data_IF_714700187895
#
_entry.id   IF_714700187895
#
_cell.length_a   1.000
_cell.length_b   1.000
_cell.length_c   1.000
_cell.angle_alpha   90.00
_cell.angle_beta   90.00
_cell.angle_gamma   90.00
#
_symmetry.space_group_name_H-M   'P 1'
#
loop_
_entity.id
_entity.type
_entity.pdbx_description
1 polymer ?
#
# COMPACT_ATOMS: atom_id res chain seq x y z
N UNK A 1 63.35 -35.89 15.40
CA UNK A 1 61.74 -36.48 16.32
C UNK A 1 61.01 -35.89 15.49
N UNK A 2 60.04 -36.71 14.17
CA UNK A 2 58.85 -36.02 14.00
C UNK A 2 57.87 -36.63 14.58
N UNK A 3 57.30 -35.35 14.71
CA UNK A 3 55.26 -35.39 14.92
C UNK A 3 54.20 -35.99 13.92
N UNK A 4 53.58 -37.01 14.18
CA UNK A 4 52.71 -37.58 12.99
C UNK A 4 51.62 -36.42 13.15
N UNK A 5 51.26 -36.12 11.96
CA UNK A 5 49.88 -35.08 11.92
C UNK A 5 48.88 -36.27 11.40
N UNK A 6 48.08 -36.39 12.76
CA UNK A 6 46.29 -36.95 12.74
C UNK A 6 46.01 -36.06 11.83
N UNK A 7 45.14 -36.80 10.88
CA UNK A 7 43.99 -36.14 10.03
C UNK A 7 42.99 -36.14 10.76
N UNK A 8 42.10 -35.48 11.44
CA UNK A 8 40.56 -35.60 12.19
C UNK A 8 39.60 -35.23 10.70
N UNK A 9 39.54 -36.16 10.57
CA UNK A 9 38.09 -36.02 9.45
C UNK A 9 36.64 -35.72 10.10
N UNK A 10 36.93 -35.60 11.67
CA UNK A 10 35.00 -35.32 11.77
C UNK A 10 34.55 -33.87 11.95
N UNK A 11 36.01 -32.75 11.90
CA UNK A 11 35.46 -31.11 11.72
C UNK A 11 35.11 -30.51 10.54
N UNK A 12 34.79 -31.58 9.46
CA UNK A 12 34.32 -30.98 8.26
C UNK A 12 33.23 -31.43 8.06
N UNK A 13 32.44 -32.47 8.48
CA UNK A 13 31.07 -32.86 8.66
C UNK A 13 30.40 -32.02 9.52
N UNK A 14 30.66 -32.10 10.75
CA UNK A 14 30.32 -30.99 11.60
C UNK A 14 30.12 -29.44 11.54
N UNK A 15 30.97 -28.65 10.65
CA UNK A 15 30.99 -27.74 10.55
C UNK A 15 30.16 -27.56 8.97
N UNK A 16 29.47 -28.51 8.47
CA UNK A 16 28.62 -28.47 7.13
C UNK A 16 26.95 -28.92 7.93
N UNK A 17 26.89 -29.60 8.81
CA UNK A 17 25.62 -29.66 9.55
C UNK A 17 25.40 -28.40 10.18
N UNK A 18 26.55 -27.63 10.77
CA UNK A 18 26.05 -26.38 11.74
C UNK A 18 25.42 -25.15 10.67
N UNK A 19 26.28 -25.15 9.79
CA UNK A 19 26.13 -24.37 8.48
C UNK A 19 24.09 -24.35 7.63
N UNK A 20 24.19 -25.60 7.50
CA UNK A 20 23.04 -26.26 7.25
C UNK A 20 21.93 -25.90 8.05
N UNK A 21 21.90 -25.83 9.75
CA UNK A 21 21.41 -25.48 10.51
C UNK A 21 21.08 -23.69 10.77
N UNK A 22 22.16 -23.27 10.40
CA UNK A 22 22.28 -21.96 10.77
C UNK A 22 21.05 -21.20 9.29
N UNK A 23 21.72 -22.43 8.04
CA UNK A 23 20.63 -21.15 6.98
C UNK A 23 19.14 -21.43 7.22
N UNK A 24 18.86 -22.47 7.57
CA UNK A 24 17.45 -23.47 7.90
C UNK A 24 16.50 -22.16 9.02
N UNK A 25 17.09 -21.71 10.02
CA UNK A 25 17.29 -20.14 10.54
C UNK A 25 16.72 -19.34 10.65
N UNK A 26 17.52 -18.64 9.46
CA UNK A 26 17.54 -17.42 9.15
C UNK A 26 16.65 -17.57 7.90
N UNK A 27 15.92 -18.97 6.98
CA UNK A 27 14.91 -19.19 6.02
C UNK A 27 13.61 -18.87 7.03
N UNK A 28 13.76 -19.29 8.10
CA UNK A 28 12.17 -19.37 8.93
C UNK A 28 11.72 -18.09 9.30
N UNK A 29 13.11 -17.29 10.20
CA UNK A 29 12.80 -15.55 10.55
C UNK A 29 12.46 -15.00 9.62
N UNK A 30 12.69 -15.10 7.77
CA UNK A 30 12.92 -14.57 7.09
C UNK A 30 10.78 -14.31 6.75
N UNK A 31 10.45 -15.56 7.21
CA UNK A 31 8.98 -15.57 7.30
C UNK A 31 8.09 -14.98 8.15
N UNK A 32 8.52 -14.44 8.94
CA UNK A 32 7.88 -14.13 9.81
C UNK A 32 7.53 -12.52 9.62
N UNK A 33 7.80 -12.06 8.61
CA UNK A 33 7.34 -10.56 8.80
C UNK A 33 6.38 -9.77 7.77
N UNK A 34 5.88 -11.29 7.94
CA UNK A 34 4.20 -10.98 6.45
C UNK A 34 3.78 -9.81 7.00
N UNK A 35 3.44 -8.72 6.58
CA UNK A 35 2.85 -7.91 7.38
C UNK A 35 1.34 -8.06 7.86
N UNK A 36 1.66 -7.85 8.86
CA UNK A 36 0.18 -8.06 9.50
C UNK A 36 -1.24 -7.82 8.95
N UNK A 37 -2.17 -8.54 9.10
CA UNK A 37 -3.25 -8.36 8.30
C UNK A 37 -4.14 -7.04 8.62
N UNK A 38 -4.14 -6.33 7.55
CA UNK A 38 -5.44 -5.07 7.64
C UNK A 38 -6.55 -5.75 8.38
N UNK A 39 -6.99 -4.77 9.64
CA UNK A 39 -7.88 -4.80 10.72
C UNK A 39 -9.17 -4.58 9.31
N UNK A 40 -10.27 -5.80 9.46
CA UNK A 40 -11.82 -6.44 8.60
C UNK A 40 -12.70 -4.62 8.71
N UNK A 41 -12.14 -4.11 9.82
CA UNK A 41 -13.34 -2.99 10.14
C UNK A 41 -12.20 -1.49 10.06
N UNK A 42 -11.43 -1.50 9.10
CA UNK A 42 -10.47 -0.47 8.71
C UNK A 42 -11.46 0.68 7.97
N UNK A 43 -11.98 1.24 8.55
CA UNK A 43 -12.90 2.78 7.49
C UNK A 43 -12.74 3.75 8.09
N UNK A 44 -13.46 4.76 6.98
CA UNK A 44 -13.06 6.47 7.79
C UNK A 44 -14.27 6.81 7.40
N UNK A 45 -14.94 8.05 8.07
CA UNK A 45 -15.74 9.07 7.16
C UNK A 45 -14.37 10.62 7.44
N UNK A 46 -14.74 11.38 5.80
CA UNK A 46 -13.98 12.11 5.80
C UNK A 46 -14.31 13.28 4.72
N UNK A 47 -14.92 14.55 5.39
CA UNK A 47 -15.47 15.49 4.48
C UNK A 47 -14.55 15.67 3.31
N UNK A 48 -14.97 16.31 1.51
CA UNK A 48 -14.47 16.63 0.74
C UNK A 48 -13.86 17.36 0.68
N UNK A 49 -12.87 17.66 -0.46
CA UNK A 49 -11.68 18.79 -0.90
C UNK A 49 -12.46 20.00 -0.47
N UNK A 50 -13.71 19.99 -0.79
CA UNK A 50 -14.72 21.00 -0.92
C UNK A 50 -15.57 21.35 0.52
N UNK A 51 -15.64 20.47 1.02
CA UNK A 51 -16.28 20.36 2.52
C UNK A 51 -17.88 20.44 1.98
N UNK A 52 -18.03 19.91 0.74
CA UNK A 52 -19.88 19.79 0.28
C UNK A 52 -20.28 18.58 0.93
N UNK A 53 -19.73 17.36 0.81
CA UNK A 53 -20.15 16.07 1.12
C UNK A 53 -19.34 15.63 2.41
N UNK A 54 -19.85 14.46 3.47
CA UNK A 54 -18.73 13.78 3.74
C UNK A 54 -18.69 12.27 3.18
N UNK A 55 -17.37 11.82 3.01
CA UNK A 55 -17.10 10.02 2.24
C UNK A 55 -17.13 9.28 3.44
N UNK A 56 -17.38 7.99 3.29
CA UNK A 56 -17.44 6.93 3.97
C UNK A 56 -17.02 6.08 3.25
N UNK A 57 -15.24 5.41 3.30
CA UNK A 57 -15.16 4.70 2.77
C UNK A 57 -15.75 3.16 2.35
N UNK A 58 -16.12 2.79 3.36
CA UNK A 58 -17.06 1.25 3.66
C UNK A 58 -18.42 1.51 2.73
N UNK A 59 -19.20 2.85 2.37
CA UNK A 59 -20.27 3.37 2.12
C UNK A 59 -20.05 3.33 0.41
N UNK A 60 -18.81 3.77 0.21
CA UNK A 60 -18.45 4.20 -1.58
C UNK A 60 -18.73 2.73 -2.75
N UNK A 61 -19.38 3.09 -3.34
CA UNK A 61 -20.17 1.85 -4.19
C UNK A 61 -19.08 1.71 -4.74
N UNK A 62 -18.37 -0.21 -5.01
CA UNK A 62 -18.31 -1.01 -6.12
C UNK A 62 -16.28 -0.78 -5.16
N UNK A 63 -15.48 -1.38 -6.09
CA UNK A 63 -13.99 -1.15 -5.62
C UNK A 63 -13.72 -0.16 -5.49
N UNK A 64 -12.75 0.21 -4.51
CA UNK A 64 -12.08 1.28 -3.91
C UNK A 64 -10.85 1.30 -3.95
N UNK A 65 -9.92 2.50 -4.56
CA UNK A 65 -8.44 2.56 -4.25
C UNK A 65 -8.62 4.11 -3.59
N UNK A 66 -7.80 3.82 -2.29
CA UNK A 66 -7.77 5.05 -1.64
C UNK A 66 -6.21 5.23 -1.50
N UNK A 67 -5.97 6.25 -2.15
CA UNK A 67 -4.12 7.05 -2.37
C UNK A 67 -3.82 8.17 -1.66
N UNK A 68 -2.96 8.22 0.06
CA UNK A 68 -2.80 8.84 0.69
C UNK A 68 -1.29 9.58 0.20
N UNK A 69 -1.78 10.95 -0.21
CA UNK A 69 -0.86 12.17 -0.85
C UNK A 69 -0.44 13.17 0.18
N UNK A 70 0.58 14.04 -0.54
CA UNK A 70 0.95 15.19 -0.28
C UNK A 70 1.44 16.35 -1.31
N UNK A 71 0.74 16.87 -0.85
CA UNK A 71 1.27 18.06 -2.18
C UNK A 71 2.82 18.21 -2.79
N UNK A 72 3.49 18.01 -1.46
CA UNK A 72 5.04 18.26 -1.28
C UNK A 72 5.63 16.75 -1.95
N UNK A 73 4.99 15.65 -2.05
CA UNK A 73 5.26 14.48 -2.33
C UNK A 73 5.56 14.32 -3.54
N UNK A 74 6.95 14.35 -4.21
CA UNK A 74 6.98 14.13 -6.10
C UNK A 74 6.42 12.97 -6.56
N UNK A 75 6.46 11.72 -5.87
CA UNK A 75 6.35 9.96 -6.07
C UNK A 75 4.92 9.60 -6.62
N UNK A 76 3.98 10.83 -5.14
CA UNK A 76 2.55 10.92 -5.51
C UNK A 76 1.86 11.15 -6.28
N UNK A 77 2.55 12.74 -7.23
CA UNK A 77 2.19 13.34 -7.92
C UNK A 77 2.54 12.75 -9.70
N UNK A 78 3.72 12.10 -9.43
CA UNK A 78 4.09 11.39 -10.45
C UNK A 78 3.08 9.86 -10.67
N UNK A 79 2.39 9.65 -9.70
CA UNK A 79 1.79 8.61 -10.11
C UNK A 79 0.25 8.67 -9.91
N UNK A 80 -0.36 10.03 -10.04
CA UNK A 80 -1.30 10.73 -10.25
C UNK A 80 -2.44 10.46 -11.50
N UNK A 81 -1.33 10.51 -12.80
CA UNK A 81 -2.04 9.83 -14.25
C UNK A 81 -2.30 8.70 -14.40
N UNK A 82 -1.46 7.67 -13.70
CA UNK A 82 -2.07 6.37 -13.92
C UNK A 82 -3.03 6.12 -12.75
N UNK A 83 -3.16 6.91 -11.70
CA UNK A 83 -4.67 6.64 -11.17
C UNK A 83 -5.45 7.17 -12.07
N UNK A 84 -5.48 8.07 -12.45
CA UNK A 84 -6.80 8.90 -13.39
C UNK A 84 -7.42 7.86 -14.28
N UNK A 85 -6.01 7.53 -15.15
CA UNK A 85 -6.49 6.12 -16.57
C UNK A 85 -6.98 4.62 -15.59
N UNK A 86 -6.75 4.69 -14.02
CA UNK A 86 -7.52 3.45 -13.94
C UNK A 86 -8.92 4.01 -13.41
N UNK A 87 -9.49 5.29 -12.97
CA UNK A 87 -10.51 5.47 -12.71
C UNK A 87 -11.76 5.80 -13.75
N UNK A 88 -10.89 6.03 -14.77
CA UNK A 88 -11.54 6.86 -16.22
C UNK A 88 -11.51 5.43 -17.02
N UNK A 89 -11.10 4.07 -16.62
CA UNK A 89 -11.02 3.10 -17.39
C UNK A 89 -12.34 1.56 -17.35
N UNK A 90 -12.25 0.74 -17.76
CA UNK A 90 -13.42 0.06 -17.80
C UNK A 90 -12.84 -0.99 -16.85
N UNK A 91 -12.04 -1.13 -15.52
CA UNK A 91 -11.83 -1.40 -14.58
C UNK A 91 -13.09 -1.82 -13.60
N UNK A 92 -13.73 -1.13 -13.34
CA UNK A 92 -14.72 -0.40 -12.55
C UNK A 92 -14.26 -0.19 -10.96
N UNK A 93 -12.69 0.08 -11.25
CA UNK A 93 -12.23 0.68 -9.79
C UNK A 93 -12.33 2.15 -9.38
N UNK A 94 -12.82 2.34 -8.31
CA UNK A 94 -12.98 4.20 -8.24
C UNK A 94 -11.64 4.83 -7.63
N UNK A 95 -10.97 5.52 -7.85
CA UNK A 95 -10.08 6.61 -6.53
C UNK A 95 -10.24 7.25 -5.68
N UNK A 96 -10.09 7.37 -4.94
CA UNK A 96 -10.56 8.50 -3.83
C UNK A 96 -8.74 8.75 -3.44
N UNK A 97 -8.37 10.00 -3.39
CA UNK A 97 -7.50 10.87 -2.94
C UNK A 97 -7.23 11.45 -1.51
N UNK A 98 -6.40 10.88 -0.86
CA UNK A 98 -6.51 11.43 0.75
C UNK A 98 -5.66 12.42 1.43
N UNK A 99 -5.60 13.69 1.82
CA UNK A 99 -4.65 14.71 2.07
C UNK A 99 -4.94 15.31 3.35
N UNK A 100 -3.56 15.32 3.69
CA UNK A 100 -3.79 16.50 5.20
C UNK A 100 -3.43 17.94 4.79
N UNK A 101 -3.31 18.24 2.96
CA UNK A 101 -2.67 19.44 3.44
C UNK A 101 -4.05 20.66 2.75
N UNK A 102 -4.18 21.38 2.93
CA UNK A 102 -5.32 22.66 2.49
C UNK A 102 -5.68 22.55 1.21
N UNK A 103 -7.15 22.48 1.65
CA UNK A 103 -7.80 22.77 0.13
C UNK A 103 -7.35 23.51 -1.02
N UNK A 104 -6.79 24.73 -0.80
CA UNK A 104 -6.02 25.51 -1.33
C UNK A 104 -5.15 24.29 -2.19
N UNK A 105 -3.89 24.55 -1.71
CA UNK A 105 -2.91 23.38 -1.58
C UNK A 105 -2.79 22.54 -2.64
N UNK A 106 -3.61 21.92 -2.35
CA UNK A 106 -4.68 19.94 -2.90
C UNK A 106 -4.95 20.52 -4.13
N UNK A 107 -5.81 21.88 -4.32
CA UNK A 107 -6.68 22.18 -5.87
C UNK A 107 -5.56 22.57 -7.01
N UNK A 108 -4.90 23.31 -6.09
CA UNK A 108 -3.28 23.77 -6.82
C UNK A 108 -2.76 22.65 -7.80
N UNK A 109 -2.30 21.71 -6.70
CA UNK A 109 -1.65 20.30 -7.09
C UNK A 109 -2.79 19.67 -8.15
N UNK A 110 -3.99 19.28 -8.35
CA UNK A 110 -4.19 18.34 -9.26
C UNK A 110 -4.67 19.24 -10.27
N UNK A 111 -4.77 20.51 -10.09
CA UNK A 111 -4.53 21.64 -11.31
C UNK A 111 -3.48 21.09 -11.97
N UNK A 112 -1.83 21.18 -11.39
CA UNK A 112 -0.77 21.11 -12.37
C UNK A 112 -0.60 20.03 -12.59
N UNK A 113 -1.22 18.86 -12.38
CA UNK A 113 -1.58 17.50 -12.63
C UNK A 113 -2.33 16.91 -14.02
N UNK A 114 -3.44 17.95 -14.27
CA UNK A 114 -4.44 17.53 -14.59
C UNK A 114 -5.40 16.60 -14.41
N UNK A 115 -5.63 16.37 -12.94
CA UNK A 115 -6.26 15.10 -12.49
C UNK A 115 -7.34 16.09 -11.98
N UNK A 116 -8.67 15.08 -12.21
CA UNK A 116 -10.15 15.22 -11.51
C UNK A 116 -10.28 14.00 -10.79
N UNK A 117 -9.10 13.80 -10.10
CA UNK A 117 -10.46 12.75 -8.80
C UNK A 117 -10.38 12.93 -8.17
N UNK A 118 -11.31 12.00 -7.10
CA UNK A 118 -12.45 13.08 -5.66
C UNK A 118 -11.02 13.01 -4.76
N UNK A 119 -11.35 13.91 -3.53
CA UNK A 119 -10.16 14.47 -2.63
C UNK A 119 -10.83 14.67 -1.82
N UNK A 120 -10.44 13.59 -0.74
CA UNK A 120 -11.20 13.78 0.59
C UNK A 120 -10.19 14.57 1.59
N UNK A 121 -10.18 15.44 2.65
CA UNK A 121 -9.65 16.06 3.75
C UNK A 121 -9.32 15.47 4.88
N UNK A 122 -8.22 14.73 5.45
CA UNK A 122 -7.89 13.90 6.02
C UNK A 122 -7.49 14.35 7.33
N UNK A 123 -6.85 16.06 7.41
CA UNK A 123 -6.42 16.83 8.54
C UNK A 123 -5.43 16.07 9.47
N UNK A 124 -5.48 16.76 10.85
CA UNK A 124 -4.95 15.92 11.78
C UNK A 124 -4.69 14.65 11.82
N UNK A 125 -5.86 13.89 12.13
CA UNK A 125 -6.14 12.26 11.94
C UNK A 125 -5.04 11.04 10.93
N UNK A 126 -5.18 12.21 9.37
CA UNK A 126 -4.64 11.25 8.33
C UNK A 126 -3.50 10.38 8.94
N UNK A 127 -2.52 10.67 9.60
CA UNK A 127 -1.46 9.69 9.95
C UNK A 127 -1.95 8.64 10.76
N UNK A 128 -2.65 8.81 12.21
CA UNK A 128 -3.52 7.84 12.49
C UNK A 128 -4.36 6.96 11.79
N UNK A 129 -4.80 7.61 10.79
CA UNK A 129 -5.64 6.69 10.27
C UNK A 129 -4.84 5.75 9.19
N UNK A 130 -3.57 6.08 8.41
CA UNK A 130 -2.75 5.52 7.82
C UNK A 130 -1.84 4.07 9.03
N UNK A 131 -1.38 4.78 10.13
CA UNK A 131 -1.34 3.87 10.92
C UNK A 131 -2.23 2.88 11.38
N UNK A 132 -3.03 2.97 11.27
CA UNK A 132 -4.47 1.72 11.56
C UNK A 132 -4.66 1.02 10.46
N UNK A 133 -3.88 1.11 9.03
CA UNK A 133 -3.62 0.54 7.83
C UNK A 133 -2.20 -0.06 7.94
N UNK A 134 -1.57 0.05 8.57
CA UNK A 134 -0.67 -0.42 8.93
C UNK A 134 0.88 0.08 8.23
N UNK A 135 0.53 1.56 7.77
CA UNK A 135 1.58 2.27 7.41
C UNK A 135 1.85 2.82 9.27
N UNK A 136 3.07 2.16 9.48
CA UNK A 136 3.46 2.86 10.80
C UNK A 136 4.93 3.70 10.49
N UNK A 137 4.94 3.57 9.30
CA UNK A 137 6.36 4.93 9.19
C UNK A 137 6.00 5.99 8.96
N UNK A 138 4.24 6.23 8.28
CA UNK A 138 3.86 7.47 7.64
C UNK A 138 4.02 7.77 6.46
N UNK A 139 4.95 7.06 5.11
CA UNK A 139 5.44 6.69 4.15
C UNK A 139 4.58 7.22 3.30
N UNK A 140 4.59 8.10 1.96
CA UNK A 140 3.88 8.05 1.17
C UNK A 140 4.17 8.09 -0.12
N UNK A 141 3.93 7.69 -1.12
CA UNK A 141 2.35 7.67 -0.71
C UNK A 141 2.17 6.41 -0.90
N UNK A 142 0.76 6.38 -0.34
CA UNK A 142 0.16 4.87 0.43
C UNK A 142 -1.42 4.22 0.00
N UNK A 143 -1.48 3.06 -0.48
CA UNK A 143 -2.24 2.94 -0.88
C UNK A 143 -3.39 1.71 -0.23
N UNK A 144 -4.49 2.10 0.01
CA UNK A 144 -5.28 0.65 0.44
C UNK A 144 -6.46 0.53 -0.48
N UNK A 145 -6.49 -0.90 -0.84
CA UNK A 145 -7.84 -1.30 -1.39
C UNK A 145 -9.09 -1.72 -0.99
N UNK A 146 -9.80 -1.28 -1.48
CA UNK A 146 -11.32 -2.13 -0.56
C UNK A 146 -12.18 -2.31 -1.34
N UNK A 147 -13.03 -3.75 -1.13
CA UNK A 147 -13.83 -4.20 -1.71
C UNK A 147 -15.17 -4.77 -1.15
N UNK A 148 -15.93 -4.65 -1.34
CA UNK A 148 -17.63 -4.65 -0.82
C UNK A 148 -17.67 -3.90 0.86
N UNK A 149 -17.04 -2.80 1.07
CA UNK A 149 -16.64 -1.96 2.13
C UNK A 149 -16.00 -2.41 2.99
N UNK A 150 -14.97 -3.81 2.71
CA UNK A 150 -13.51 -4.20 3.51
C UNK A 150 -12.70 -4.01 2.86
N UNK A 151 -11.41 -3.33 3.61
CA UNK A 151 -9.82 -3.48 2.79
C UNK A 151 -9.85 -4.79 2.88
N UNK A 152 -8.76 -5.06 1.89
CA UNK A 152 -8.13 -6.27 0.96
C UNK A 152 -6.76 -6.38 1.05
N UNK A 153 -6.36 -5.10 0.22
CA UNK A 153 -4.83 -4.91 0.24
C UNK A 153 -3.78 -3.66 0.40
N UNK A 154 -2.99 -3.71 0.61
CA UNK A 154 -2.07 -1.91 0.61
C UNK A 154 -0.57 -2.37 0.38
N UNK A 155 -0.51 -0.55 0.03
CA UNK A 155 0.92 -0.99 -0.48
C UNK A 155 1.76 0.56 -0.33
N UNK A 156 3.13 0.08 -0.04
CA UNK A 156 3.56 1.94 0.45
C UNK A 156 4.16 2.17 -0.75
N UNK A 157 4.74 3.14 -0.59
CA UNK A 157 5.59 3.58 -2.00
C UNK A 157 4.76 3.82 -3.04
N UNK A 158 5.17 4.45 -4.49
CA UNK A 158 4.98 4.81 -6.00
C UNK A 158 4.38 3.63 -6.53
N UNK A 159 2.99 3.72 -6.75
CA UNK A 159 2.28 2.85 -8.00
C UNK A 159 2.82 3.08 -9.32
N UNK A 160 3.08 1.81 -10.37
CA UNK A 160 3.80 2.05 -11.67
C UNK A 160 2.66 1.01 -12.54
N UNK A 161 2.87 0.66 -13.67
CA UNK A 161 2.58 -0.13 -14.65
C UNK A 161 2.44 -1.26 -14.11
N UNK A 162 4.03 -1.51 -13.25
CA UNK A 162 3.60 -2.81 -13.16
C UNK A 162 3.07 -3.42 -11.44
N UNK A 163 3.46 -2.63 -10.52
CA UNK A 163 2.94 -2.46 -9.45
C UNK A 163 1.63 -2.63 -9.17
N UNK A 164 0.96 -1.21 -9.57
CA UNK A 164 -0.45 -1.55 -10.03
C UNK A 164 -1.56 -2.44 -10.32
N UNK A 165 -1.35 -2.49 -11.32
CA UNK A 165 -1.94 -4.42 -11.79
C UNK A 165 -1.57 -5.70 -10.52
N UNK A 166 -0.96 -5.91 -9.99
CA UNK A 166 -0.21 -6.83 -8.85
C UNK A 166 -0.59 -6.74 -7.90
N UNK A 167 -1.24 -5.36 -7.38
CA UNK A 167 -1.85 -4.71 -6.19
C UNK A 167 -3.57 -5.31 -6.24
N UNK A 168 -4.00 -5.15 -7.80
CA UNK A 168 -5.22 -5.47 -7.42
C UNK A 168 -5.62 -6.29 -8.03
N UNK A 169 -4.83 -7.17 -8.49
CA UNK A 169 -4.86 -8.80 -8.48
C UNK A 169 -5.26 -9.78 -6.78
N UNK A 170 -4.40 -8.62 -5.70
CA UNK A 170 -5.17 -9.16 -4.69
C UNK A 170 -6.81 -8.91 -3.96
N UNK A 171 -7.42 -8.45 -4.78
CA UNK A 171 -8.67 -7.63 -4.48
C UNK A 171 -9.71 -8.05 -5.55
N UNK A 172 -9.91 -9.39 -5.82
CA UNK A 172 -10.55 -9.74 -6.89
C UNK A 172 -12.37 -8.98 -6.50
N UNK A 173 -12.64 -8.73 -7.56
CA UNK A 173 -14.49 -8.20 -7.56
C UNK A 173 -14.52 -8.62 -8.97
N UNK A 174 -16.10 -8.75 -9.05
CA UNK A 174 -16.97 -8.79 -9.99
C UNK A 174 -16.83 -7.47 -11.10
N UNK A 175 -16.20 -7.53 -12.57
CA UNK A 175 -16.26 -6.15 -13.34
C UNK A 175 -17.77 -5.69 -13.29
N UNK A 176 -17.67 -4.31 -13.14
CA UNK A 176 -19.16 -3.23 -13.22
C UNK A 176 -19.81 -4.04 -14.56
N UNK A 177 -21.07 -4.44 -14.06
CA UNK A 177 -21.57 -4.54 -15.83
C UNK A 177 -21.95 -3.42 -16.82
N UNK A 178 -21.12 -3.73 -17.80
CA UNK A 178 -21.18 -3.04 -18.95
C UNK A 178 -22.46 -2.73 -19.53
N UNK A 179 -22.72 -1.54 -19.47
CA UNK A 179 -24.37 -0.80 -20.02
C UNK A 179 -23.92 -0.43 -21.66
#
# INVERSE_FOLDING_TARGET
MLFPRMPFPFTRALMRLLFTALALSAALTARAQALEPLPDDWDFTLPSLDGGRFITASQEPGPLLINFWSVDCAPCLAEMPLLQQLADGPSGWRVLLVTADTPAAAARAMQRVGSTLPVARGGKGLTALMRAAGNTRGALPFTVLMTNGRPCARHAGQLDQQTLPALLAQCPHAPAPQR
#
